data_IF_095780461912
#
_entry.id   IF_095780461912
#
_cell.length_a   1.000
_cell.length_b   1.000
_cell.length_c   1.000
_cell.angle_alpha   90.00
_cell.angle_beta   90.00
_cell.angle_gamma   90.00
#
_symmetry.space_group_name_H-M   'P 1'
#
loop_
_entity.id
_entity.type
_entity.pdbx_description
1 polymer ?
#
# COMPACT_ATOMS: atom_id res chain seq x y z
N UNK A 1 -2.12 12.13 -4.57
CA UNK A 1 -2.53 13.28 -3.65
C UNK A 1 -2.29 12.91 -2.26
N UNK A 2 -2.33 11.74 -1.57
CA UNK A 2 -2.19 11.93 -0.10
C UNK A 2 -1.12 11.97 0.17
N UNK A 3 -0.47 11.89 -0.35
CA UNK A 3 1.35 12.15 1.20
C UNK A 3 1.69 13.36 1.45
N UNK A 4 0.35 14.60 0.75
CA UNK A 4 0.88 15.83 1.42
C UNK A 4 -0.73 16.35 2.13
N UNK A 5 -1.64 15.41 2.64
CA UNK A 5 -2.70 15.89 3.48
C UNK A 5 -2.48 15.80 4.53
N UNK A 6 -1.55 15.08 5.24
CA UNK A 6 -0.88 14.95 6.78
C UNK A 6 -0.86 15.98 7.23
N UNK A 7 -0.53 17.38 6.27
CA UNK A 7 -0.44 18.28 7.15
C UNK A 7 -1.08 19.57 7.75
N UNK A 8 -2.72 19.01 7.23
CA UNK A 8 -3.54 20.16 7.16
C UNK A 8 -4.40 19.97 8.43
N UNK A 9 -3.86 19.58 9.55
CA UNK A 9 -4.55 19.22 11.00
C UNK A 9 -4.36 20.12 11.95
N UNK A 10 -3.84 21.46 11.41
CA UNK A 10 -3.56 22.52 12.72
C UNK A 10 -4.45 24.12 12.01
N UNK A 11 -6.07 24.32 12.36
CA UNK A 11 -7.09 24.72 12.26
C UNK A 11 -7.42 25.10 13.09
N UNK A 12 -7.80 26.06 13.87
CA UNK A 12 -8.39 26.82 14.60
C UNK A 12 -9.97 27.00 14.39
N UNK A 13 -10.21 26.75 15.71
CA UNK A 13 -12.19 26.40 15.98
C UNK A 13 -12.60 27.24 15.67
N UNK A 14 -13.26 27.25 14.33
CA UNK A 14 -14.55 27.93 14.13
C UNK A 14 -15.96 27.55 13.52
N UNK A 15 -16.70 27.44 13.68
CA UNK A 15 -18.03 26.26 13.22
C UNK A 15 -17.71 25.87 11.46
N UNK A 16 -17.69 27.35 10.85
CA UNK A 16 -17.08 26.48 9.53
C UNK A 16 -15.42 25.99 9.50
N UNK A 17 -14.81 25.56 10.26
CA UNK A 17 -14.16 24.84 10.13
C UNK A 17 -14.36 23.29 10.17
N UNK A 18 -15.07 23.12 11.09
CA UNK A 18 -15.97 21.44 10.94
C UNK A 18 -16.28 21.04 9.75
N UNK A 19 -16.66 21.87 9.17
CA UNK A 19 -17.47 21.46 7.50
C UNK A 19 -16.20 21.11 6.77
N UNK A 20 -15.47 22.24 6.95
CA UNK A 20 -14.17 21.49 5.84
C UNK A 20 -13.56 20.70 6.37
N UNK A 21 -13.46 20.22 7.87
CA UNK A 21 -12.97 19.24 7.96
C UNK A 21 -13.54 17.83 7.59
N UNK A 22 -14.92 17.76 7.80
CA UNK A 22 -15.86 16.84 7.47
C UNK A 22 -15.90 16.70 5.86
N UNK A 23 -15.44 17.16 5.03
CA UNK A 23 -15.28 17.30 3.83
C UNK A 23 -14.20 16.83 2.86
N UNK A 24 -12.89 17.07 3.85
CA UNK A 24 -12.07 16.45 3.59
C UNK A 24 -11.56 15.20 3.97
N UNK A 25 -11.84 15.04 4.92
CA UNK A 25 -12.17 13.54 5.38
C UNK A 25 -13.36 12.93 4.37
N UNK A 26 -14.05 13.41 4.04
CA UNK A 26 -14.97 12.15 2.96
C UNK A 26 -14.24 12.32 2.24
N UNK A 27 -13.77 13.04 1.53
CA UNK A 27 -12.75 13.17 0.42
C UNK A 27 -11.15 12.20 0.27
N UNK A 28 -10.89 12.39 1.33
CA UNK A 28 -9.63 11.51 1.79
C UNK A 28 -10.25 10.16 1.73
N UNK A 29 -11.23 9.49 2.33
CA UNK A 29 -11.67 8.24 2.66
C UNK A 29 -12.11 7.49 0.86
N UNK A 30 -12.71 8.16 0.36
CA UNK A 30 -13.28 8.15 -1.11
C UNK A 30 -11.81 7.76 -2.05
N UNK A 31 -11.11 8.96 -1.91
CA UNK A 31 -9.16 8.28 -2.65
C UNK A 31 -8.85 7.43 -2.04
N UNK A 32 -8.63 6.86 -0.61
CA UNK A 32 -8.63 6.16 0.06
C UNK A 32 -8.85 4.75 -0.58
N UNK A 33 -10.38 4.75 -1.41
CA UNK A 33 -11.14 3.30 -1.16
C UNK A 33 -10.81 2.63 -2.81
N UNK A 34 -10.67 4.00 -3.82
CA UNK A 34 -10.54 4.25 -4.83
C UNK A 34 -9.39 3.72 -4.72
N UNK A 35 -8.35 3.87 -4.45
CA UNK A 35 -6.84 3.44 -4.81
C UNK A 35 -7.04 1.81 -4.32
N UNK A 36 -7.45 1.76 -2.59
CA UNK A 36 -7.72 0.16 -2.72
C UNK A 36 -7.98 -0.54 -3.69
N UNK A 37 -9.51 -0.16 -4.71
CA UNK A 37 -9.48 -0.79 -5.08
C UNK A 37 -9.18 -1.03 -6.68
N UNK A 38 -8.26 0.02 -6.95
CA UNK A 38 -7.32 -0.23 -8.19
C UNK A 38 -5.67 -0.78 -7.93
N UNK A 39 -5.38 -1.03 -6.82
CA UNK A 39 -4.54 -2.35 -6.17
C UNK A 39 -5.06 -3.07 -5.86
N UNK A 40 -5.84 -3.78 -6.00
CA UNK A 40 -6.63 -4.67 -6.25
C UNK A 40 -6.71 -5.57 -7.83
N UNK A 41 -7.11 -4.30 -8.42
CA UNK A 41 -7.38 -4.65 -9.70
C UNK A 41 -5.89 -5.34 -10.30
N UNK A 42 -4.92 -4.51 -9.91
CA UNK A 42 -3.25 -4.90 -10.50
C UNK A 42 -3.00 -6.04 -9.70
N UNK A 43 -3.46 -6.51 -8.97
CA UNK A 43 -3.17 -7.83 -8.42
C UNK A 43 -3.88 -8.89 -9.28
N UNK A 44 -5.02 -9.03 -9.19
CA UNK A 44 -6.11 -9.47 -10.30
C UNK A 44 -5.56 -9.89 -11.52
N UNK A 45 -4.91 -8.86 -12.23
CA UNK A 45 -4.26 -8.84 -13.32
C UNK A 45 -3.13 -9.20 -13.67
N UNK A 46 -2.41 -9.25 -12.47
CA UNK A 46 -0.95 -9.61 -12.60
C UNK A 46 -1.25 -11.64 -12.06
N UNK A 47 -2.14 -11.65 -11.72
CA UNK A 47 -2.38 -13.26 -11.48
C UNK A 47 -2.96 -13.72 -12.69
N UNK A 48 -3.35 -12.84 -13.33
CA UNK A 48 -3.94 -13.99 -14.64
C UNK A 48 -2.52 -14.16 -15.25
N UNK A 49 -1.67 -13.65 -15.04
CA UNK A 49 -0.39 -13.56 -16.09
C UNK A 49 0.67 -14.54 -15.15
N UNK A 50 0.51 -14.47 -13.97
CA UNK A 50 2.03 -15.66 -13.23
C UNK A 50 1.51 -16.78 -13.79
N UNK A 51 0.42 -17.65 -14.21
CA UNK A 51 0.49 -19.10 -14.66
C UNK A 51 1.61 -19.26 -15.49
N UNK A 52 1.80 -17.91 -16.26
CA UNK A 52 2.71 -17.89 -17.56
C UNK A 52 4.10 -17.74 -17.27
N UNK A 53 4.06 -16.73 -16.52
CA UNK A 53 5.24 -16.29 -16.21
C UNK A 53 5.96 -16.56 -14.79
N UNK A 54 5.26 -17.09 -13.71
CA UNK A 54 5.63 -17.77 -12.84
C UNK A 54 5.08 -16.39 -11.72
N UNK A 55 5.05 -17.11 -10.72
CA UNK A 55 4.51 -16.07 -9.07
C UNK A 55 5.98 -15.58 -8.27
N UNK A 56 6.93 -16.15 -9.02
CA UNK A 56 8.01 -16.09 -7.82
C UNK A 56 9.49 -15.61 -9.15
N UNK A 57 10.60 -14.79 -8.77
CA UNK A 57 11.41 -14.62 -9.77
C UNK A 57 12.47 -14.40 -9.08
N UNK A 58 13.84 -14.29 -9.93
CA UNK A 58 15.35 -13.84 -8.82
C UNK A 58 15.01 -12.23 -7.96
N UNK A 59 14.34 -11.36 -8.34
CA UNK A 59 14.18 -10.50 -7.31
C UNK A 59 13.95 -10.46 -6.31
N UNK A 60 12.32 -10.91 -6.25
CA UNK A 60 11.27 -11.45 -5.32
C UNK A 60 12.23 -12.45 -4.66
N UNK A 61 12.80 -13.79 -4.97
CA UNK A 61 13.41 -14.33 -3.91
C UNK A 61 14.80 -13.63 -3.57
N UNK A 62 14.87 -13.05 -4.22
CA UNK A 62 16.29 -12.43 -3.66
C UNK A 62 15.38 -11.17 -2.05
N UNK A 63 14.33 -10.39 -2.44
CA UNK A 63 14.06 -9.40 -1.71
C UNK A 63 13.37 -10.62 -0.20
N UNK A 64 13.13 -11.51 -0.49
CA UNK A 64 12.10 -12.76 0.60
C UNK A 64 13.49 -12.82 1.26
N UNK A 65 14.44 -13.58 0.45
CA UNK A 65 15.91 -13.47 1.44
C UNK A 65 16.23 -13.01 2.21
N UNK A 66 16.29 -11.72 1.72
CA UNK A 66 16.60 -10.30 2.82
C UNK A 66 15.74 -10.27 3.91
N UNK A 67 14.24 -10.21 3.58
CA UNK A 67 13.35 -10.21 4.80
C UNK A 67 13.71 -11.21 5.82
N UNK A 68 13.63 -12.41 5.67
CA UNK A 68 14.11 -13.45 5.99
C UNK A 68 15.18 -13.62 7.17
N UNK A 69 15.75 -12.78 7.14
CA UNK A 69 17.18 -12.53 7.76
C UNK A 69 17.02 -11.70 8.87
N UNK A 70 16.27 -10.51 8.49
CA UNK A 70 15.70 -9.94 9.66
C UNK A 70 14.31 -10.06 10.48
N UNK A 71 13.26 -10.87 9.72
CA UNK A 71 11.91 -11.18 10.27
C UNK A 71 12.09 -12.60 10.53
N UNK A 72 12.02 -13.28 11.76
CA UNK A 72 12.28 -15.03 11.65
C UNK A 72 10.84 -15.51 11.04
N UNK A 73 9.69 -14.62 11.33
CA UNK A 73 7.85 -14.99 11.07
C UNK A 73 7.80 -14.81 9.35
N UNK A 74 9.12 -13.78 8.25
CA UNK A 74 8.35 -13.85 7.28
C UNK A 74 8.56 -14.84 6.37
N UNK A 75 6.82 -14.25 6.15
CA UNK A 75 6.32 -15.40 4.63
C UNK A 75 6.79 -15.08 3.28
N UNK A 76 7.02 -15.54 3.09
CA UNK A 76 7.42 -15.52 1.20
C UNK A 76 6.21 -14.47 0.59
N UNK A 77 6.79 -13.80 0.31
CA UNK A 77 5.51 -12.61 -0.72
C UNK A 77 6.18 -13.05 -2.15
N UNK A 78 4.60 -13.53 -2.78
CA UNK A 78 5.06 -13.57 -4.56
C UNK A 78 4.75 -12.48 -5.29
N UNK A 79 5.40 -12.74 -6.34
CA UNK A 79 5.06 -11.03 -8.06
C UNK A 79 4.11 -10.48 -7.21
N UNK A 80 3.03 -10.93 -7.23
CA UNK A 80 1.40 -10.18 -7.50
C UNK A 80 1.57 -9.48 -6.17
N UNK A 81 1.74 -10.60 -5.19
CA UNK A 81 1.62 -9.58 -3.74
C UNK A 81 2.33 -8.26 -3.32
N UNK A 82 3.78 -8.21 -4.16
CA UNK A 82 4.73 -7.59 -4.02
C UNK A 82 4.05 -6.21 -4.70
N UNK A 83 3.67 -6.78 -5.86
CA UNK A 83 3.44 -5.65 -7.23
C UNK A 83 2.29 -5.09 -6.42
N UNK A 84 1.30 -5.92 -5.41
CA UNK A 84 0.03 -5.16 -4.92
C UNK A 84 0.52 -4.21 -3.70
N UNK A 85 1.23 -4.78 -2.76
CA UNK A 85 1.87 -3.96 -1.99
C UNK A 85 2.67 -2.64 -2.59
N UNK A 86 3.64 -2.37 -3.07
CA UNK A 86 3.83 -1.38 -4.01
C UNK A 86 3.21 -0.49 -3.99
N UNK A 87 1.88 -0.80 -5.09
CA UNK A 87 0.76 0.40 -5.46
C UNK A 87 0.06 0.48 -4.20
N UNK A 88 -0.07 -0.28 -3.05
CA UNK A 88 -0.55 0.35 -1.94
C UNK A 88 0.42 1.42 -1.78
N UNK A 89 1.79 1.60 -0.94
CA UNK A 89 2.46 1.92 -0.40
C UNK A 89 2.96 2.92 -1.08
N UNK A 90 2.99 3.24 -2.35
CA UNK A 90 2.78 4.53 -3.21
C UNK A 90 1.43 5.25 -3.01
N UNK A 91 0.24 4.64 -3.18
CA UNK A 91 -0.91 5.42 -3.66
C UNK A 91 -1.74 5.81 -1.82
N UNK A 92 -1.29 4.97 -0.86
CA UNK A 92 -1.86 5.22 0.48
C UNK A 92 -1.22 5.54 1.76
N UNK A 93 0.27 5.15 1.32
CA UNK A 93 1.36 5.22 3.07
C UNK A 93 2.13 6.53 2.42
N UNK A 94 2.54 6.07 1.51
CA UNK A 94 3.77 7.02 1.21
C UNK A 94 5.13 6.78 1.54
N UNK A 95 5.04 5.45 1.83
CA UNK A 95 6.50 4.57 2.43
C UNK A 95 6.87 4.17 1.12
N UNK A 96 8.05 3.65 1.64
CA UNK A 96 9.41 3.01 0.85
C UNK A 96 9.12 1.37 1.25
N UNK A 97 9.59 0.11 0.03
CA UNK A 97 9.40 -0.87 -0.18
C UNK A 97 10.15 -1.49 0.61
N UNK A 98 10.54 -1.17 1.88
CA UNK A 98 10.96 -2.03 3.47
C UNK A 98 10.35 -3.48 3.59
N UNK A 99 11.28 -4.40 4.34
CA UNK A 99 10.56 -5.59 4.85
C UNK A 99 9.40 -5.33 5.95
N UNK A 100 9.51 -4.34 6.62
CA UNK A 100 8.47 -3.77 7.52
C UNK A 100 7.25 -2.99 7.09
N UNK A 101 7.12 -2.39 5.97
CA UNK A 101 6.45 -1.73 5.22
C UNK A 101 5.54 -3.16 4.26
N UNK A 102 6.17 -3.81 3.92
CA UNK A 102 5.63 -4.81 3.55
C UNK A 102 4.71 -6.45 4.23
N UNK A 103 5.70 -6.37 4.92
CA UNK A 103 4.71 -7.04 6.58
C UNK A 103 3.55 -6.19 6.85
N UNK A 104 3.50 -5.31 7.05
CA UNK A 104 2.49 -4.22 7.78
C UNK A 104 1.32 -3.82 6.20
N UNK A 105 1.68 -4.24 5.18
CA UNK A 105 0.83 -3.84 4.33
C UNK A 105 -0.46 -4.90 3.88
N UNK A 106 0.79 -6.06 3.95
CA UNK A 106 0.24 -7.48 3.27
C UNK A 106 -0.46 -8.55 4.81
N UNK A 107 -0.41 -7.84 6.21
CA UNK A 107 -0.54 -8.78 6.93
C UNK A 107 0.39 -9.73 7.37
N UNK A 108 1.34 -10.15 7.19
CA UNK A 108 2.75 -11.45 7.02
C UNK A 108 2.70 -11.57 8.70
#
# INVERSE_FOLDING_TARGET
MLCETKKLFNLNQSKESIIILLCVLHFSSTEAQSNQQYCENVYIDCQRFAPRIGSFDETIDSFNRHCRRQHQRWKNVTRCEMEKATCLLILRRCGDMTCGNIAETLQL
#
